data_IF_839751993663
#
_entry.id   IF_839751993663
#
_cell.length_a   1.000
_cell.length_b   1.000
_cell.length_c   1.000
_cell.angle_alpha   90.00
_cell.angle_beta   90.00
_cell.angle_gamma   90.00
#
_symmetry.space_group_name_H-M   'P 1'
#
loop_
_entity.id
_entity.type
_entity.pdbx_description
1 polymer ?
#
# COMPACT_ATOMS: atom_id res chain seq x y z
N UNK A 1 7.78 3.92 -3.14
CA UNK A 1 9.06 4.96 -3.68
C UNK A 1 9.72 3.87 -4.08
N UNK A 2 10.17 2.51 -2.99
CA UNK A 2 11.00 1.16 -3.57
C UNK A 2 11.59 0.66 -4.72
N UNK A 3 9.98 0.01 -4.67
CA UNK A 3 9.62 -1.07 -6.03
C UNK A 3 9.82 0.42 -7.30
N UNK A 4 9.39 1.70 -7.62
CA UNK A 4 9.90 2.64 -8.31
C UNK A 4 11.06 2.41 -8.66
N UNK A 5 12.02 2.92 -7.32
CA UNK A 5 13.50 2.39 -7.74
C UNK A 5 14.22 1.76 -8.60
N UNK A 6 13.47 0.25 -8.02
CA UNK A 6 14.11 -1.19 -8.76
C UNK A 6 13.92 -0.77 -10.32
N UNK A 7 12.32 -0.55 -10.24
CA UNK A 7 12.16 -0.14 -11.70
C UNK A 7 12.53 0.51 -12.51
N UNK A 8 13.48 1.61 -12.24
CA UNK A 8 14.47 2.42 -13.10
C UNK A 8 15.27 1.72 -12.94
N UNK A 9 16.33 1.12 -12.18
CA UNK A 9 17.15 0.19 -12.37
C UNK A 9 16.85 -0.67 -13.41
N UNK A 10 16.01 -1.25 -13.27
CA UNK A 10 15.70 -2.50 -14.56
C UNK A 10 15.44 -1.47 -15.79
N UNK A 11 15.07 -0.84 -16.30
CA UNK A 11 14.59 0.31 -17.11
C UNK A 11 16.30 -0.03 -17.75
N UNK A 12 17.02 1.08 -16.87
CA UNK A 12 18.51 1.30 -17.16
C UNK A 12 19.46 0.19 -17.06
N UNK A 13 18.86 -1.05 -17.15
CA UNK A 13 20.28 -2.06 -17.24
C UNK A 13 20.83 -2.42 -16.26
N UNK A 14 20.84 -1.73 -15.31
CA UNK A 14 21.32 -1.76 -13.77
C UNK A 14 21.53 -3.07 -13.50
N UNK A 15 20.33 -4.18 -14.07
CA UNK A 15 19.81 -5.45 -13.13
C UNK A 15 19.85 -6.55 -14.75
N UNK A 16 21.03 -6.57 -15.64
CA UNK A 16 20.76 -7.47 -16.68
C UNK A 16 20.18 -9.50 -16.19
N UNK A 17 20.99 -9.23 -15.59
CA UNK A 17 20.71 -10.87 -14.65
C UNK A 17 18.84 -11.12 -14.63
N UNK A 18 17.92 -9.89 -14.94
CA UNK A 18 16.54 -10.34 -14.36
C UNK A 18 16.36 -10.15 -15.95
N UNK A 19 16.40 -10.25 -17.11
CA UNK A 19 16.16 -9.88 -18.36
C UNK A 19 15.20 -11.41 -18.74
N UNK A 20 14.85 -10.93 -19.50
CA UNK A 20 13.39 -10.20 -19.45
C UNK A 20 12.48 -10.06 -18.79
N UNK A 21 12.17 -8.68 -18.10
CA UNK A 21 11.61 -8.32 -16.83
C UNK A 21 10.25 -7.90 -17.55
N UNK A 22 9.20 -7.72 -16.20
CA UNK A 22 7.32 -7.41 -16.30
C UNK A 22 7.84 -6.23 -15.12
N UNK A 23 6.85 -4.88 -15.47
CA UNK A 23 6.52 -4.09 -14.29
C UNK A 23 5.29 -4.41 -14.35
N UNK A 24 4.63 -4.89 -13.13
CA UNK A 24 3.56 -5.15 -12.24
C UNK A 24 2.60 -4.60 -11.09
N UNK A 25 1.55 -4.01 -11.25
CA UNK A 25 1.19 -3.28 -10.20
C UNK A 25 -0.53 -4.10 -10.02
N UNK A 26 -0.47 -4.21 -8.73
CA UNK A 26 -1.76 -4.77 -8.21
C UNK A 26 -2.58 -4.05 -7.72
N UNK A 27 -3.48 -3.47 -8.46
CA UNK A 27 -4.48 -2.46 -7.83
C UNK A 27 -5.24 -3.19 -7.50
N UNK A 28 -5.24 -2.78 -5.84
CA UNK A 28 -6.46 -3.04 -4.99
C UNK A 28 -7.87 -2.49 -5.33
N UNK A 29 -8.46 -1.20 -5.64
CA UNK A 29 -9.36 -0.53 -6.10
C UNK A 29 -9.13 0.27 -5.15
N UNK A 30 -8.19 0.28 -3.70
CA UNK A 30 -8.57 1.10 -2.90
C UNK A 30 -7.10 1.80 -2.48
N UNK A 31 -6.18 2.06 -3.38
CA UNK A 31 -5.11 3.02 -3.59
C UNK A 31 -5.50 3.92 -3.02
N UNK A 32 -4.43 4.87 -2.46
CA UNK A 32 -4.75 6.24 -2.30
C UNK A 32 -4.75 7.08 -3.58
N UNK A 33 -5.29 8.68 -3.85
CA UNK A 33 -5.52 9.26 -5.11
C UNK A 33 -4.66 9.31 -5.32
N UNK A 34 -3.48 9.69 -4.41
CA UNK A 34 -1.88 10.52 -4.54
C UNK A 34 -1.15 9.07 -5.37
N UNK A 35 -1.60 7.56 -5.29
CA UNK A 35 -0.74 7.20 -5.44
C UNK A 35 -1.15 6.64 -6.82
N UNK A 36 -2.70 7.06 -7.35
CA UNK A 36 -3.18 6.83 -8.79
C UNK A 36 -2.74 8.20 -9.58
N UNK A 37 -2.51 8.77 -8.98
CA UNK A 37 -2.12 10.14 -9.66
C UNK A 37 -0.61 10.31 -10.04
N UNK A 38 0.22 10.10 -9.15
CA UNK A 38 1.62 9.57 -9.38
C UNK A 38 1.61 8.40 -10.52
N UNK A 39 1.35 7.44 -10.61
CA UNK A 39 1.23 6.42 -11.67
C UNK A 39 1.03 6.77 -12.84
N UNK A 40 -0.55 7.53 -12.87
CA UNK A 40 -0.84 7.93 -14.21
C UNK A 40 0.00 9.58 -14.71
N UNK A 41 0.40 10.33 -13.97
CA UNK A 41 0.68 11.73 -14.16
C UNK A 41 2.44 11.76 -13.99
N UNK A 42 3.50 10.62 -13.91
CA UNK A 42 4.65 10.72 -13.80
C UNK A 42 5.37 9.10 -14.32
N UNK A 43 4.65 8.36 -13.46
CA UNK A 43 5.81 6.62 -13.80
C UNK A 43 5.59 6.26 -15.39
N UNK A 44 3.82 6.00 -15.15
CA UNK A 44 3.45 5.73 -16.91
C UNK A 44 4.11 6.67 -18.04
N UNK A 45 4.07 7.54 -18.31
CA UNK A 45 4.47 8.64 -18.97
C UNK A 45 6.27 8.05 -19.14
N UNK A 46 6.76 8.27 -18.24
CA UNK A 46 8.29 7.61 -18.02
C UNK A 46 8.49 6.85 -18.19
N UNK A 47 7.80 5.58 -18.44
CA UNK A 47 8.12 4.44 -18.81
C UNK A 47 7.96 4.42 -20.11
N UNK A 48 6.55 4.70 -20.65
CA UNK A 48 6.44 5.29 -22.13
C UNK A 48 7.44 5.54 -22.87
N UNK A 49 8.34 6.86 -22.28
CA UNK A 49 9.43 7.44 -22.91
C UNK A 49 10.94 6.70 -23.29
N UNK A 50 10.81 5.28 -22.43
CA UNK A 50 11.78 4.20 -22.41
C UNK A 50 11.40 2.80 -23.38
N UNK A 51 10.34 2.55 -23.64
CA UNK A 51 9.48 1.99 -24.70
C UNK A 51 8.94 0.60 -23.57
N UNK A 52 8.61 0.93 -22.22
CA UNK A 52 8.31 -0.22 -21.44
C UNK A 52 6.56 0.21 -20.82
N UNK A 53 6.22 -0.33 -20.55
CA UNK A 53 4.72 -0.30 -20.09
C UNK A 53 4.75 -0.57 -18.69
N UNK A 54 3.08 -0.09 -17.66
CA UNK A 54 3.40 -1.06 -16.40
C UNK A 54 1.87 -2.00 -16.72
N UNK A 55 1.86 -3.00 -16.57
CA UNK A 55 1.00 -3.78 -16.57
C UNK A 55 0.06 -3.81 -14.87
N UNK A 56 -1.17 -3.57 -15.84
CA UNK A 56 -2.30 -3.30 -13.81
C UNK A 56 -2.47 -4.51 -14.12
N UNK A 57 -3.07 -5.33 -13.29
CA UNK A 57 -3.57 -6.35 -12.53
C UNK A 57 -4.44 -6.28 -11.44
N UNK A 58 -5.92 -6.55 -11.48
CA UNK A 58 -6.57 -6.58 -10.05
C UNK A 58 -7.15 -7.64 -9.64
N UNK A 59 -7.90 -7.73 -8.03
CA UNK A 59 -8.55 -8.74 -7.60
C UNK A 59 -9.80 -9.12 -8.28
N UNK A 60 -10.67 -10.14 -7.95
CA UNK A 60 -12.48 -9.80 -9.09
C UNK A 60 -13.17 -8.91 -8.34
N UNK A 61 -12.74 -8.65 -6.86
CA UNK A 61 -13.46 -7.53 -6.24
C UNK A 61 -12.66 -6.86 -5.62
N UNK A 62 -12.83 -5.43 -5.38
CA UNK A 62 -11.89 -4.44 -4.40
C UNK A 62 -11.71 -5.13 -2.98
N UNK A 63 -10.83 -4.60 -2.24
CA UNK A 63 -10.84 -5.11 -0.78
C UNK A 63 -11.74 -4.95 -0.14
N UNK A 64 -12.38 -3.38 -0.74
CA UNK A 64 -13.43 -2.81 0.56
C UNK A 64 -14.82 -3.59 -0.09
N UNK A 65 -14.68 -3.85 -1.08
CA UNK A 65 -16.44 -4.54 -1.46
C UNK A 65 -15.66 -6.07 -0.74
N UNK A 66 -15.29 -6.90 -0.62
CA UNK A 66 -14.86 -8.17 0.05
C UNK A 66 -14.81 -8.06 1.35
N UNK A 67 -14.74 -6.55 2.23
CA UNK A 67 -14.79 -7.22 4.17
C UNK A 67 -16.34 -6.90 3.46
N UNK A 68 -16.70 -5.79 3.01
CA UNK A 68 -18.29 -5.45 2.92
C UNK A 68 -19.31 -6.71 2.78
N UNK A 69 -18.90 -7.74 1.62
CA UNK A 69 -19.25 -8.89 1.60
C UNK A 69 -19.48 -10.04 2.57
N UNK A 70 -18.02 -10.08 3.22
CA UNK A 70 -17.82 -10.77 4.48
C UNK A 70 -18.16 -10.10 5.90
N UNK A 71 -19.00 -8.96 5.57
CA UNK A 71 -18.94 -8.08 6.89
C UNK A 71 -17.90 -8.13 7.93
N UNK A 72 -16.47 -8.22 7.76
CA UNK A 72 -15.55 -8.03 8.49
C UNK A 72 -14.60 -6.38 8.01
N UNK A 73 -14.03 -6.44 9.20
CA UNK A 73 -13.16 -5.17 9.09
C UNK A 73 -11.47 -5.37 8.63
N UNK A 74 -11.09 -4.59 8.18
CA UNK A 74 -9.27 -5.46 7.94
C UNK A 74 -8.53 -5.89 9.38
N UNK A 75 -7.97 -6.63 9.00
CA UNK A 75 -6.98 -7.14 9.80
C UNK A 75 -5.56 -7.11 9.85
N UNK A 76 -4.99 -6.72 10.98
CA UNK A 76 -3.36 -6.73 11.42
C UNK A 76 -2.36 -7.75 11.27
N UNK A 77 -3.52 -8.91 11.62
CA UNK A 77 -3.30 -10.15 11.91
C UNK A 77 -3.20 -11.17 10.88
N UNK A 78 -4.40 -11.03 10.15
CA UNK A 78 -4.62 -12.14 9.36
C UNK A 78 -4.35 -11.25 7.61
N UNK A 79 -4.06 -10.42 7.88
CA UNK A 79 -3.67 -9.15 6.20
C UNK A 79 -4.23 -10.27 4.99
N UNK A 80 -5.41 -11.11 5.39
CA UNK A 80 -6.25 -11.13 3.87
C UNK A 80 -6.30 -10.29 2.72
N UNK A 81 -6.19 -9.17 3.09
CA UNK A 81 -6.28 -8.51 2.15
C UNK A 81 -5.56 -7.98 0.96
N UNK A 82 -3.97 -8.03 1.83
CA UNK A 82 -2.42 -8.04 1.07
C UNK A 82 -2.32 -9.77 0.24
N UNK A 83 -2.76 -10.80 0.58
CA UNK A 83 -3.05 -12.44 -0.33
C UNK A 83 -4.30 -11.39 -1.16
N UNK A 84 -5.48 -11.66 -0.84
CA UNK A 84 -6.45 -11.42 -2.08
C UNK A 84 -6.28 -10.00 -2.86
N UNK A 85 -6.06 -9.28 -2.74
CA UNK A 85 -5.38 -7.98 -3.19
C UNK A 85 -4.23 -7.91 -4.23
N UNK A 86 -3.52 -7.97 -3.33
CA UNK A 86 -1.90 -8.05 -3.96
C UNK A 86 -1.38 -9.85 -4.62
N UNK A 87 -1.24 -10.65 -3.76
CA UNK A 87 -0.34 -11.95 -3.95
C UNK A 87 -1.34 -12.81 -4.97
N UNK A 88 -2.23 -13.05 -5.11
CA UNK A 88 -3.00 -13.60 -5.96
C UNK A 88 -3.29 -13.15 -7.14
N UNK A 89 -3.99 -11.53 -7.22
CA UNK A 89 -3.57 -11.39 -8.61
C UNK A 89 -2.59 -11.29 -9.38
N UNK A 90 -1.04 -11.15 -8.84
CA UNK A 90 0.08 -11.24 -9.36
C UNK A 90 0.38 -12.67 -9.72
N UNK A 91 0.26 -13.52 -8.90
CA UNK A 91 0.52 -14.79 -8.66
C UNK A 91 -0.25 -15.60 -10.26
N UNK A 92 -1.38 -15.21 -10.42
CA UNK A 92 -2.26 -15.61 -11.21
C UNK A 92 -1.57 -15.30 -12.73
N UNK A 93 -1.09 -14.00 -12.81
CA UNK A 93 -0.75 -13.36 -14.06
C UNK A 93 0.67 -13.66 -14.52
N UNK A 94 2.00 -14.04 -13.27
CA UNK A 94 2.45 -14.46 -14.00
C UNK A 94 2.59 -15.62 -14.15
N UNK A 95 1.42 -17.11 -13.86
CA UNK A 95 1.37 -18.32 -14.29
C UNK A 95 1.15 -18.31 -15.61
N UNK A 96 0.13 -16.95 -15.79
CA UNK A 96 -0.98 -17.37 -17.30
C UNK A 96 0.69 -16.27 -18.26
N UNK A 97 1.19 -15.78 -17.59
CA UNK A 97 2.79 -15.41 -18.62
C UNK A 97 3.50 -16.13 -19.18
N UNK A 98 4.04 -17.49 -18.09
CA UNK A 98 4.83 -18.45 -18.28
C UNK A 98 5.69 -18.85 -17.29
N UNK A 99 5.35 -18.06 -16.19
CA UNK A 99 6.25 -18.20 -14.73
C UNK A 99 6.98 -16.95 -14.85
N UNK A 100 7.77 -17.06 -13.78
CA UNK A 100 9.09 -16.21 -13.74
C UNK A 100 9.16 -16.22 -12.18
N UNK A 101 10.84 -15.20 -11.98
CA UNK A 101 10.76 -14.70 -10.38
C UNK A 101 10.25 -13.46 -9.65
N UNK A 102 9.66 -13.52 -8.97
CA UNK A 102 9.15 -12.18 -8.56
C UNK A 102 10.37 -11.28 -7.65
N UNK A 103 10.42 -9.82 -8.76
CA UNK A 103 11.53 -9.10 -7.93
C UNK A 103 10.51 -8.19 -7.11
N UNK A 104 11.05 -7.89 -5.67
CA UNK A 104 10.38 -7.04 -4.57
C UNK A 104 11.40 -5.93 -4.03
N UNK A 105 10.37 -5.11 -4.57
CA UNK A 105 10.98 -3.81 -4.16
C UNK A 105 11.37 -3.22 -2.27
N UNK A 106 12.03 -3.90 -1.56
CA UNK A 106 12.51 -3.61 -0.17
C UNK A 106 14.24 -3.39 -0.38
N UNK A 107 14.06 -2.52 0.29
CA UNK A 107 15.28 -1.51 0.38
C UNK A 107 15.97 -1.65 1.41
N UNK A 108 17.19 -1.97 1.44
CA UNK A 108 18.50 -2.14 2.63
C UNK A 108 18.30 -2.09 3.83
N UNK A 109 17.30 -0.99 4.30
CA UNK A 109 16.50 -0.55 5.78
C UNK A 109 15.77 -1.60 6.12
N UNK A 110 14.92 -2.32 5.38
CA UNK A 110 14.37 -3.29 4.93
C UNK A 110 14.49 -4.50 4.70
N UNK A 111 15.75 -4.80 4.79
CA UNK A 111 16.64 -5.93 5.18
C UNK A 111 15.46 -7.04 5.54
N UNK A 112 15.02 -7.32 7.06
CA UNK A 112 14.35 -8.20 7.55
C UNK A 112 12.71 -8.62 7.13
N UNK A 113 12.55 -8.07 6.05
CA UNK A 113 11.13 -8.37 5.76
C UNK A 113 11.45 -9.28 4.04
N UNK A 114 10.28 -10.41 3.71
CA UNK A 114 10.93 -11.12 2.44
C UNK A 114 11.71 -11.74 3.00
N UNK A 115 12.88 -12.44 3.75
CA UNK A 115 13.88 -12.84 3.32
C UNK A 115 13.72 -13.83 2.30
N UNK A 116 12.67 -14.56 1.86
CA UNK A 116 12.75 -15.93 0.81
C UNK A 116 12.51 -15.50 -0.59
N UNK A 117 12.51 -13.95 -0.47
CA UNK A 117 12.30 -13.25 -2.04
C UNK A 117 13.79 -12.96 -2.33
N UNK A 118 13.38 -12.23 -3.96
CA UNK A 118 14.73 -11.73 -4.50
C UNK A 118 14.11 -10.29 -4.30
N UNK A 119 15.55 -9.18 -3.72
CA UNK A 119 15.40 -8.03 -3.29
C UNK A 119 16.20 -7.82 -3.94
N UNK A 120 16.72 -7.30 -5.00
CA UNK A 120 17.90 -6.38 -5.81
C UNK A 120 18.28 -5.00 -4.90
N UNK A 121 17.77 -4.30 -4.43
CA UNK A 121 17.71 -3.16 -3.90
C UNK A 121 18.93 -3.56 -2.33
N UNK A 122 18.24 -4.54 -2.02
CA UNK A 122 18.93 -5.02 -0.64
C UNK A 122 20.07 -5.84 -1.40
N UNK A 123 20.04 -6.78 -1.96
CA UNK A 123 22.01 -7.01 -2.91
C UNK A 123 22.52 -5.97 -2.93
N UNK A 124 22.01 -5.25 -3.41
CA UNK A 124 22.91 -3.85 -3.63
C UNK A 124 23.36 -2.48 -3.13
N UNK A 125 22.69 -3.13 -1.50
CA UNK A 125 22.70 -2.24 -0.64
C UNK A 125 22.04 -0.65 -0.49
N UNK A 126 20.94 -0.54 -0.92
CA UNK A 126 20.42 0.50 -1.29
C UNK A 126 19.31 0.50 -0.57
N UNK A 127 19.45 1.48 0.35
CA UNK A 127 18.17 2.10 1.15
C UNK A 127 17.51 2.93 0.46
N UNK A 128 16.46 3.61 1.74
CA UNK A 128 15.49 4.71 0.90
C UNK A 128 15.90 5.96 0.48
N UNK A 129 17.11 5.98 1.20
CA UNK A 129 17.51 7.67 0.83
C UNK A 129 18.56 7.18 -1.05
N UNK A 130 19.25 6.03 -0.88
CA UNK A 130 19.36 5.61 -1.95
C UNK A 130 18.10 5.56 -3.44
N UNK A 131 17.17 4.91 -2.64
CA UNK A 131 16.03 4.75 -3.55
C UNK A 131 15.36 5.85 -4.44
N UNK A 132 15.59 7.12 -3.22
CA UNK A 132 15.14 8.50 -3.53
C UNK A 132 16.13 9.16 -4.38
N UNK A 133 17.19 9.23 -4.65
CA UNK A 133 18.59 9.29 -5.30
C UNK A 133 18.23 9.11 -6.47
N UNK A 134 18.07 7.22 -6.79
CA UNK A 134 17.71 6.95 -8.08
C UNK A 134 16.60 7.78 -9.04
N UNK A 135 15.65 7.63 -8.09
CA UNK A 135 14.29 8.51 -8.35
C UNK A 135 14.25 9.45 -9.01
N UNK A 136 15.11 10.52 -8.52
CA UNK A 136 15.45 11.90 -8.93
C UNK A 136 16.45 11.92 -9.96
N UNK A 137 17.09 11.29 -9.90
CA UNK A 137 18.21 11.31 -11.08
C UNK A 137 17.28 11.20 -12.20
N UNK A 138 15.96 10.90 -12.29
CA UNK A 138 15.21 10.46 -13.48
C UNK A 138 14.64 11.55 -13.73
N UNK A 139 14.76 12.65 -12.74
CA UNK A 139 13.93 14.06 -13.27
C UNK A 139 12.43 13.17 -12.46
N UNK A 140 12.15 12.29 -12.15
CA UNK A 140 11.06 11.67 -11.19
C UNK A 140 10.87 12.25 -10.07
N UNK A 141 9.76 13.02 -9.70
CA UNK A 141 9.07 13.18 -8.50
C UNK A 141 9.14 12.07 -7.48
N UNK A 142 9.80 11.59 -6.14
CA UNK A 142 9.76 11.23 -4.94
C UNK A 142 7.73 10.60 -4.91
N UNK A 143 7.78 9.24 -5.45
CA UNK A 143 6.50 9.14 -5.10
C UNK A 143 6.25 9.05 -3.56
N UNK A 144 4.99 9.76 -2.59
CA UNK A 144 4.66 8.99 -1.67
C UNK A 144 4.64 7.90 -0.98
N UNK A 145 3.81 7.81 0.35
CA UNK A 145 3.86 6.55 0.89
C UNK A 145 2.64 5.50 -0.17
N UNK A 146 2.98 4.57 -0.76
CA UNK A 146 1.72 4.15 -1.12
C UNK A 146 0.50 3.39 -0.28
N UNK A 147 -0.35 2.99 -0.68
CA UNK A 147 -1.54 1.97 0.38
C UNK A 147 -2.93 2.46 -0.15
N UNK A 148 -3.63 1.39 0.18
CA UNK A 148 -4.67 1.68 0.58
C UNK A 148 -5.68 2.87 1.45
N UNK A 149 -6.44 3.86 0.91
CA UNK A 149 -7.07 5.04 2.10
C UNK A 149 -8.03 4.56 3.16
N UNK A 150 -8.08 2.54 3.14
CA UNK A 150 -8.63 2.13 4.25
C UNK A 150 -7.83 1.12 5.12
N UNK A 151 -6.38 1.14 4.60
CA UNK A 151 -5.51 0.48 5.54
C UNK A 151 -5.99 0.21 7.28
N UNK A 152 -5.92 -1.16 7.37
CA UNK A 152 -5.95 -1.16 8.93
C UNK A 152 -4.59 -0.79 9.62
N UNK A 153 -3.47 -0.57 8.96
CA UNK A 153 -1.77 0.39 9.42
C UNK A 153 -1.94 2.07 9.60
N UNK A 154 -3.04 2.23 9.08
CA UNK A 154 -3.26 3.68 9.13
C UNK A 154 -2.67 4.07 10.53
N UNK A 155 -1.85 5.22 10.49
CA UNK A 155 -1.72 5.57 11.69
C UNK A 155 -2.68 6.75 12.54
N UNK A 156 -2.69 7.14 13.73
CA UNK A 156 -3.68 8.04 14.03
C UNK A 156 -3.90 9.76 13.52
N UNK A 157 -2.98 9.74 12.95
CA UNK A 157 -3.01 11.10 11.92
C UNK A 157 -3.80 11.11 10.54
N UNK A 158 -3.10 9.66 10.20
CA UNK A 158 -3.76 9.51 8.36
C UNK A 158 -5.60 9.20 8.94
N UNK A 159 -5.89 8.46 9.77
CA UNK A 159 -7.29 8.15 10.50
C UNK A 159 -7.99 9.47 10.34
N UNK A 160 -7.40 10.47 11.43
CA UNK A 160 -8.64 12.05 11.20
C UNK A 160 -8.08 12.41 10.53
N UNK A 161 -6.90 12.25 9.52
CA UNK A 161 -6.84 13.56 7.90
C UNK A 161 -8.53 12.47 7.28
N UNK A 162 -8.75 11.38 7.54
CA UNK A 162 -9.58 10.39 6.62
C UNK A 162 -10.70 11.28 6.89
N UNK A 163 -11.15 11.02 8.37
CA UNK A 163 -12.00 11.74 8.66
C UNK A 163 -12.30 13.10 8.31
N UNK A 164 -11.49 13.98 8.05
CA UNK A 164 -11.74 15.51 7.68
C UNK A 164 -11.54 15.88 5.87
N UNK A 165 -11.12 14.64 5.52
CA UNK A 165 -10.85 15.48 3.76
C UNK A 165 -12.34 14.54 3.53
N UNK A 166 -12.09 13.25 3.76
CA UNK A 166 -13.38 12.48 2.50
C UNK A 166 -14.27 11.70 3.93
N UNK A 167 -14.70 12.51 5.11
CA UNK A 167 -16.14 12.01 5.45
C UNK A 167 -16.55 10.94 4.88
N UNK A 168 -16.91 10.77 3.43
CA UNK A 168 -18.03 9.46 2.95
C UNK A 168 -17.22 8.08 3.21
N UNK A 169 -15.59 8.12 2.74
CA UNK A 169 -14.95 6.94 2.58
C UNK A 169 -15.00 6.48 4.30
N UNK A 170 -14.70 7.52 4.98
CA UNK A 170 -14.51 7.17 6.67
C UNK A 170 -15.79 6.51 7.02
N UNK A 171 -16.90 7.22 6.85
CA UNK A 171 -18.65 6.83 6.83
C UNK A 171 -18.83 5.13 6.63
N UNK A 172 -17.94 5.13 5.51
CA UNK A 172 -18.08 3.85 4.72
C UNK A 172 -17.81 2.86 5.85
N UNK A 173 -16.32 2.63 6.44
CA UNK A 173 -15.39 2.11 7.40
C UNK A 173 -16.19 2.06 8.73
N UNK A 174 -16.77 3.06 9.37
CA UNK A 174 -17.36 2.84 10.55
C UNK A 174 -18.66 2.31 10.62
N UNK A 175 -19.76 2.54 9.00
CA UNK A 175 -20.74 1.55 9.30
C UNK A 175 -20.10 0.02 8.97
N UNK A 176 -18.95 -0.24 8.63
CA UNK A 176 -18.59 -1.72 8.25
C UNK A 176 -18.01 -2.21 9.98
N UNK A 177 -17.67 -1.60 11.13
CA UNK A 177 -17.42 -1.76 12.04
C UNK A 177 -18.51 -2.01 12.58
N UNK A 178 -19.68 -1.50 12.42
CA UNK A 178 -20.83 -1.51 13.08
C UNK A 178 -20.99 -3.19 12.74
N UNK A 179 -21.23 -3.14 11.50
CA UNK A 179 -21.74 -4.57 10.65
C UNK A 179 -21.09 -5.38 10.92
N UNK A 180 -19.77 -5.80 11.36
CA UNK A 180 -18.86 -6.31 11.49
C UNK A 180 -19.29 -7.27 12.92
N UNK A 181 -19.61 -5.77 14.02
CA UNK A 181 -19.73 -6.48 14.91
C UNK A 181 -21.05 -7.12 15.92
N UNK A 182 -22.01 -6.83 14.95
CA UNK A 182 -22.82 -7.02 14.57
C UNK A 182 -23.42 -8.75 14.50
N UNK A 183 -22.81 -8.61 13.05
CA UNK A 183 -22.61 -9.95 12.71
C UNK A 183 -21.83 -11.21 13.15
N UNK A 184 -20.80 -10.74 13.70
CA UNK A 184 -19.41 -11.98 14.85
C UNK A 184 -19.62 -11.52 16.07
N UNK A 185 -20.30 -10.48 16.81
CA UNK A 185 -19.93 -10.10 18.00
C UNK A 185 -18.80 -9.61 18.58
N UNK A 186 -18.34 -8.91 19.40
CA UNK A 186 -17.38 -8.17 19.92
C UNK A 186 -16.16 -8.68 19.64
N UNK A 187 -14.89 -8.16 19.75
CA UNK A 187 -13.82 -9.04 19.99
C UNK A 187 -13.87 -9.65 21.39
N UNK A 188 -12.74 -10.59 21.43
CA UNK A 188 -12.97 -11.33 23.20
C UNK A 188 -12.58 -10.41 24.26
N UNK A 189 -11.88 -9.10 23.77
CA UNK A 189 -12.11 -8.18 25.06
C UNK A 189 -13.71 -7.20 25.24
N UNK A 190 -14.04 -7.91 24.78
CA UNK A 190 -15.55 -7.25 24.82
C UNK A 190 -16.17 -5.72 24.43
N UNK A 191 -14.92 -5.57 23.29
CA UNK A 191 -14.96 -4.12 22.43
C UNK A 191 -15.03 -4.28 20.97
N UNK A 192 -15.90 -3.53 20.36
CA UNK A 192 -16.45 -3.78 19.27
C UNK A 192 -15.35 -4.03 18.10
N UNK A 193 -15.59 -4.67 16.84
CA UNK A 193 -14.79 -4.78 15.93
C UNK A 193 -14.05 -3.26 15.43
N UNK A 194 -12.86 -3.25 15.27
CA UNK A 194 -12.45 -2.13 14.51
C UNK A 194 -11.39 -2.08 13.64
N UNK A 195 -11.38 -1.26 12.96
CA UNK A 195 -10.62 -1.06 11.38
C UNK A 195 -8.98 -0.66 12.08
N UNK A 196 -9.11 0.69 12.55
CA UNK A 196 -7.95 1.35 13.37
C UNK A 196 -7.49 1.09 14.67
N UNK A 197 -6.79 0.45 15.01
CA UNK A 197 -6.14 -0.53 16.45
C UNK A 197 -7.47 -0.54 17.02
N UNK A 198 -7.49 -0.31 18.46
CA UNK A 198 -8.02 -0.35 19.36
C UNK A 198 -9.41 0.48 19.69
N UNK A 199 -9.61 1.51 19.14
CA UNK A 199 -10.66 2.36 19.19
C UNK A 199 -11.46 2.18 17.91
N UNK A 200 -13.11 2.30 17.94
CA UNK A 200 -13.68 2.27 16.60
C UNK A 200 -13.55 3.83 16.17
N UNK A 201 -14.14 3.69 14.71
CA UNK A 201 -14.31 4.96 14.02
C UNK A 201 -15.14 6.24 14.57
N UNK A 202 -16.50 6.20 15.30
CA UNK A 202 -16.66 6.48 16.85
C UNK A 202 -15.97 8.05 17.26
N UNK A 203 -14.74 7.36 18.16
CA UNK A 203 -13.85 7.69 18.70
C UNK A 203 -12.80 8.92 17.56
N UNK A 204 -12.44 8.13 16.56
CA UNK A 204 -11.41 8.85 15.62
C UNK A 204 -12.80 10.25 14.75
N UNK A 205 -13.93 9.90 14.75
CA UNK A 205 -14.76 11.20 14.11
C UNK A 205 -15.04 12.34 15.24
N UNK A 206 -14.61 11.95 16.28
CA UNK A 206 -14.80 12.89 17.85
C UNK A 206 -13.73 13.41 18.10
N UNK A 207 -12.87 13.02 17.74
CA UNK A 207 -11.59 13.36 18.07
C UNK A 207 -11.12 14.24 16.35
N UNK A 208 -11.54 14.35 15.44
CA UNK A 208 -11.11 14.77 14.22
C UNK A 208 -12.30 16.41 14.42
N UNK A 209 -13.20 15.65 15.07
CA UNK A 209 -14.05 17.56 15.13
C UNK A 209 -13.61 18.15 16.24
N UNK A 210 -12.48 17.69 17.47
CA UNK A 210 -12.37 18.34 18.19
C UNK A 210 -10.96 19.79 17.81
N UNK A 211 -10.47 19.53 16.95
CA UNK A 211 -9.44 20.76 16.20
C UNK A 211 -8.45 20.34 17.29
N UNK A 212 -7.41 19.11 16.85
CA UNK A 212 -6.50 18.65 17.94
C UNK A 212 -4.99 19.46 17.79
N UNK A 213 -5.04 20.45 18.82
CA UNK A 213 -3.87 21.64 18.93
C UNK A 213 -2.65 20.58 18.63
N UNK A 214 -2.49 19.62 18.84
CA UNK A 214 -0.58 18.70 18.48
C UNK A 214 -0.97 17.61 17.36
N UNK A 215 -2.04 18.28 16.37
CA UNK A 215 -1.67 17.65 14.96
C UNK A 215 -1.58 18.85 14.07
N UNK A 216 0.17 19.09 14.57
CA UNK A 216 0.61 19.90 13.36
C UNK A 216 0.83 19.16 11.96
N UNK A 217 0.03 19.72 10.96
CA UNK A 217 0.17 18.96 9.44
C UNK A 217 1.25 18.88 9.06
N UNK A 218 2.30 19.39 9.48
CA UNK A 218 3.60 20.01 9.34
C UNK A 218 4.55 18.52 9.64
N UNK A 219 4.36 17.59 10.34
CA UNK A 219 4.52 16.74 11.45
C UNK A 219 4.00 15.64 10.43
N UNK A 220 2.76 15.44 9.63
CA UNK A 220 2.70 14.76 8.76
C UNK A 220 3.70 14.17 7.21
N UNK A 221 5.38 14.96 7.68
CA UNK A 221 6.09 14.96 7.19
C UNK A 221 6.33 13.21 6.81
N UNK A 222 6.81 12.89 5.67
CA UNK A 222 6.53 11.83 4.93
C UNK A 222 7.82 10.48 5.81
N UNK A 223 7.91 10.60 7.24
CA UNK A 223 9.19 10.33 7.33
C UNK A 223 8.21 8.69 8.06
N UNK A 224 7.35 8.30 7.71
CA UNK A 224 6.79 6.76 8.14
C UNK A 224 7.64 6.21 7.28
N UNK A 225 8.25 5.34 7.94
CA UNK A 225 8.70 3.80 7.28
C UNK A 225 7.55 3.02 7.31
N UNK A 226 7.92 2.39 6.18
CA UNK A 226 7.02 1.32 5.58
C UNK A 226 5.45 1.19 5.48
N UNK A 227 5.31 0.86 4.40
CA UNK A 227 3.56 0.22 4.15
C UNK A 227 4.02 -1.02 5.10
N UNK A 228 3.48 -1.78 6.32
CA UNK A 228 3.03 -2.19 7.33
C UNK A 228 2.23 -4.14 6.14
N UNK A 229 2.39 -3.60 5.09
CA UNK A 229 1.27 -4.75 3.92
C UNK A 229 2.32 -5.93 3.80
N UNK A 230 4.05 -5.78 3.72
CA UNK A 230 4.47 -6.86 3.91
C UNK A 230 5.38 -7.78 4.65
N UNK A 231 4.91 -7.11 6.01
CA UNK A 231 6.01 -7.48 7.24
C UNK A 231 5.32 -8.78 7.53
N UNK A 232 5.63 -10.05 7.04
CA UNK A 232 5.28 -11.28 7.47
C UNK A 232 4.68 -11.81 8.80
#
# INVERSE_FOLDING_TARGET
MNSTALAVLLVRGKLPQYEPWRIVFSDTGEERPETYAYMRDHFEPWLAKHGKTLEVVRPDETILERWERLKVTGSRLLRGCTVEGKIKPIERHVAANGGGVQLIGVDAGEAHRMPDRVRPLVDLDIDREGCEAIIKAEGLPSPGKSGCWCCPFMRVGEVIRLAKVDPCKFERIARLEDIATETHGPQPNGQPRTQWGDKPASYWRERAGQGDIFYDEGRLSDDSPHCGCYDG
#
